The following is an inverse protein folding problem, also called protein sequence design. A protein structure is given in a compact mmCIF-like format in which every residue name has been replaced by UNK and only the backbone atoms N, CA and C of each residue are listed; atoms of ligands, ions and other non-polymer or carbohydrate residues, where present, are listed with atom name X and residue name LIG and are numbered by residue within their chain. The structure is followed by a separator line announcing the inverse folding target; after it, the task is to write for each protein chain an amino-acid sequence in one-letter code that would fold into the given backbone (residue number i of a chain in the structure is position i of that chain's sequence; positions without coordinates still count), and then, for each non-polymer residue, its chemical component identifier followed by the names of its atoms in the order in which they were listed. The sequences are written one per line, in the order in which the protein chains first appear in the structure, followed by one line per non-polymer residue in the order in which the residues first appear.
data_IF_587916424400
#
_entry.id   IF_587916424400
#
_cell.length_a   1.000
_cell.length_b   1.000
_cell.length_c   1.000
_cell.angle_alpha   90.00
_cell.angle_beta   90.00
_cell.angle_gamma   90.00
#
_symmetry.space_group_name_H-M   'P 1'
#
loop_
_entity.id
_entity.type
_entity.pdbx_description
1 polymer ?
#
# COMPACT_ATOMS: atom_id res chain seq x y z
N UNK A 1 -11.38 -12.86 8.70
CA UNK A 1 -11.92 -11.86 9.09
C UNK A 1 -11.36 -10.62 7.96
N UNK A 2 -11.77 -10.04 7.29
CA UNK A 2 -11.42 -9.40 6.77
C UNK A 2 -11.06 -7.86 6.91
N UNK A 3 -9.98 -7.23 6.51
CA UNK A 3 -9.26 -6.27 6.77
C UNK A 3 -9.43 -5.43 6.19
N UNK A 4 -10.09 -4.03 6.19
CA UNK A 4 -10.00 -2.72 4.87
C UNK A 4 -9.48 -1.61 5.55
N UNK A 5 -8.70 -1.19 4.71
CA UNK A 5 -7.97 0.18 5.25
C UNK A 5 -8.03 0.85 3.59
N UNK A 6 -7.85 2.26 3.82
CA UNK A 6 -7.59 3.36 2.54
C UNK A 6 -6.14 3.37 2.34
N UNK A 7 -5.90 3.65 1.19
CA UNK A 7 -4.72 4.03 0.58
C UNK A 7 -4.73 5.55 -0.36
N UNK A 8 -4.09 6.49 0.04
CA UNK A 8 -4.13 7.78 -0.22
C UNK A 8 -3.20 8.18 -1.35
N UNK A 9 -3.37 8.00 -2.72
CA UNK A 9 -2.28 8.11 -3.73
C UNK A 9 -1.68 9.31 -4.02
N UNK A 10 -0.59 9.57 -4.55
CA UNK A 10 0.19 11.37 -4.47
C UNK A 10 -0.35 11.93 -5.58
N UNK A 11 -2.10 11.66 -6.20
CA UNK A 11 -2.68 12.18 -6.70
C UNK A 11 -3.85 13.04 -5.88
N UNK A 12 -4.07 12.28 -4.82
CA UNK A 12 -5.03 12.74 -4.48
C UNK A 12 -6.00 11.59 -3.65
N UNK A 13 -5.95 10.76 -4.55
CA UNK A 13 -7.21 9.71 -4.76
C UNK A 13 -7.08 8.55 -3.32
N UNK A 14 -8.57 8.79 -2.86
CA UNK A 14 -8.36 7.18 -2.08
C UNK A 14 -9.05 6.13 -2.73
N UNK A 15 -8.12 4.99 -2.45
CA UNK A 15 -8.37 3.64 -2.74
C UNK A 15 -8.36 2.69 -1.47
N UNK A 16 -9.84 2.01 -1.29
CA UNK A 16 -10.31 1.16 -0.53
C UNK A 16 -9.56 -0.32 -0.97
N UNK A 17 -8.97 -0.36 0.22
CA UNK A 17 -8.27 -2.05 -0.06
C UNK A 17 -8.68 -2.96 0.89
N UNK A 18 -9.10 -4.20 0.69
CA UNK A 18 -9.93 -5.06 1.14
C UNK A 18 -9.06 -6.62 1.47
N UNK A 19 -8.78 -7.06 2.22
CA UNK A 19 -7.08 -8.26 2.52
C UNK A 19 -7.65 -9.09 3.70
N UNK A 20 -7.31 -10.47 3.28
CA UNK A 20 -7.94 -11.51 4.60
C UNK A 20 -7.65 -11.25 5.57
N UNK A 21 -6.42 -10.55 6.24
CA UNK A 21 -5.88 -10.81 7.34
C UNK A 21 -4.69 -9.68 7.48
N UNK A 22 -4.39 -9.53 8.37
CA UNK A 22 -3.06 -8.63 9.01
C UNK A 22 -1.79 -9.44 8.83
N UNK A 23 -1.67 -10.69 8.77
CA UNK A 23 -0.84 -11.85 7.48
C UNK A 23 -0.50 -11.16 6.75
N UNK A 24 -1.28 -10.34 6.10
CA UNK A 24 -1.06 -10.18 4.55
C UNK A 24 0.63 -9.07 4.49
N UNK A 25 1.01 -9.34 3.48
CA UNK A 25 2.68 -8.28 3.44
C UNK A 25 2.24 -7.37 2.60
N UNK A 26 2.53 -6.27 2.66
CA UNK A 26 2.79 -5.03 2.07
C UNK A 26 3.08 -5.74 0.54
N UNK A 27 3.67 -6.21 0.42
CA UNK A 27 4.16 -6.80 -1.55
C UNK A 27 2.43 -7.21 -2.04
N UNK A 28 1.86 -7.91 -1.60
CA UNK A 28 0.42 -8.21 -1.26
C UNK A 28 -0.33 -6.94 -2.01
N UNK A 29 -0.17 -6.12 -1.17
CA UNK A 29 -1.04 -4.68 -1.40
C UNK A 29 -0.68 -3.82 -2.09
N UNK A 30 0.53 -3.74 -2.80
CA UNK A 30 1.46 -3.25 -4.03
C UNK A 30 1.13 -4.04 -5.04
N UNK A 31 1.06 -5.48 -5.10
CA UNK A 31 0.14 -6.27 -6.44
C UNK A 31 -1.46 -6.06 -6.64
N UNK A 32 -2.50 -5.72 -4.98
CA UNK A 32 -3.44 -5.26 -5.61
C UNK A 32 -3.79 -3.92 -6.07
N UNK A 33 -2.58 -2.91 -5.61
CA UNK A 33 -2.65 -1.84 -6.00
C UNK A 33 -2.44 -1.26 -7.54
N UNK A 34 -1.49 -2.12 -8.14
CA UNK A 34 -0.86 -2.38 -9.59
C UNK A 34 -2.03 -3.19 -10.23
N UNK A 35 -2.94 -3.81 -9.89
CA UNK A 35 -3.70 -4.49 -10.22
C UNK A 35 -5.14 -3.54 -10.94
N UNK A 36 -5.17 -2.40 -9.73
CA UNK A 36 -6.15 -1.47 -9.61
C UNK A 36 -6.08 -0.44 -10.61
N UNK A 37 -4.72 0.18 -10.29
CA UNK A 37 -4.49 1.12 -10.62
C UNK A 37 -3.49 1.30 -12.03
N UNK A 38 -2.95 0.16 -12.74
CA UNK A 38 -2.43 -0.22 -13.15
C UNK A 38 -0.90 0.28 -13.43
N UNK A 39 -0.53 0.63 -11.54
CA UNK A 39 0.82 1.08 -11.41
C UNK A 39 2.04 -0.23 -11.10
N UNK A 40 3.15 -0.22 -11.84
CA UNK A 40 3.90 -0.90 -11.11
C UNK A 40 4.55 -1.48 -10.14
N UNK A 41 4.13 -2.31 -8.80
CA UNK A 41 4.82 -2.80 -7.91
C UNK A 41 6.18 -1.50 -7.27
N UNK A 42 6.86 -1.57 -8.55
CA UNK A 42 8.12 -1.05 -8.31
C UNK A 42 8.09 0.42 -8.15
N UNK A 43 7.21 0.91 -8.34
CA UNK A 43 6.95 2.52 -8.39
C UNK A 43 6.26 2.91 -7.01
N UNK A 44 5.26 1.81 -7.19
CA UNK A 44 4.18 1.52 -5.26
C UNK A 44 5.59 2.14 -4.54
N UNK A 45 5.28 3.23 -3.37
CA UNK A 45 5.78 2.99 -2.17
C UNK A 45 4.88 3.27 -1.07
N UNK A 46 4.70 2.82 -0.29
CA UNK A 46 3.82 2.91 0.88
C UNK A 46 4.46 3.28 2.67
N UNK A 47 4.03 4.31 2.65
CA UNK A 47 4.48 4.95 3.84
C UNK A 47 3.39 5.08 4.42
N UNK A 48 3.98 4.89 6.00
CA UNK A 48 2.87 5.00 7.39
C UNK A 48 3.89 5.13 8.24
N UNK A 49 3.30 6.16 9.29
CA UNK A 49 4.01 6.63 10.59
C UNK A 49 5.44 6.99 9.82
N UNK A 50 5.84 7.91 8.96
CA UNK A 50 6.54 8.11 8.76
C UNK A 50 7.58 7.58 8.08
N UNK A 51 7.30 6.46 7.73
CA UNK A 51 8.56 4.96 7.67
C UNK A 51 8.02 4.34 6.02
N UNK A 52 8.96 3.93 5.18
CA UNK A 52 8.74 3.27 4.07
C UNK A 52 8.18 1.76 4.58
N UNK A 53 6.98 1.53 4.04
CA UNK A 53 7.00 -0.06 4.02
C UNK A 53 7.78 -0.91 3.47
N UNK A 54 8.50 -2.42 3.96
CA UNK A 54 9.16 -2.91 3.05
C UNK A 54 8.38 -4.03 2.86
N UNK A 55 8.77 -4.45 1.43
CA UNK A 55 7.10 -5.40 0.91
C UNK A 55 7.51 -7.10 1.93
N UNK A 56 8.47 -7.17 2.02
CA UNK A 56 8.41 -8.77 3.03
C UNK A 56 7.76 -8.11 4.57
N UNK A 57 7.38 -7.23 5.07
CA UNK A 57 7.11 -6.77 6.35
C UNK A 57 5.24 -7.08 5.74
N UNK A 58 5.10 -7.65 6.99
CA UNK A 58 3.42 -8.06 7.17
C UNK A 58 2.61 -6.60 8.24
N UNK A 59 1.10 -6.39 7.66
CA UNK A 59 0.15 -5.61 7.98
C UNK A 59 0.53 -4.90 9.37
N UNK A 60 0.71 -6.48 10.22
CA UNK A 60 0.74 -6.43 11.62
C UNK A 60 1.70 -5.73 12.53
N UNK A 61 2.83 -6.26 11.71
CA UNK A 61 4.51 -5.57 11.74
C UNK A 61 4.66 -4.03 11.54
N UNK A 62 3.72 -3.38 10.33
CA UNK A 62 3.72 -2.40 10.30
C UNK A 62 2.81 -1.05 10.87
N UNK A 63 2.01 -2.17 12.00
CA UNK A 63 0.97 -1.48 12.55
C UNK A 63 -0.19 -1.05 11.97
N UNK A 64 -0.43 -1.54 10.84
CA UNK A 64 -1.63 -1.18 9.88
C UNK A 64 -2.61 -2.11 10.60
N UNK A 65 -4.00 -1.20 10.80
CA UNK A 65 -5.38 -1.98 11.15
C UNK A 65 -6.38 -1.71 10.85
N UNK A 66 -7.72 -2.25 10.82
CA UNK A 66 -8.78 -1.35 10.24
C UNK A 66 -8.88 -0.19 9.87
N UNK A 67 -9.17 0.65 8.82
CA UNK A 67 -9.63 1.99 8.81
C UNK A 67 -8.23 3.05 9.27
N UNK A 68 -7.42 2.41 9.32
CA UNK A 68 -6.20 3.25 8.67
C UNK A 68 -6.02 3.69 7.63
N UNK A 69 -5.57 4.83 7.41
CA UNK A 69 -4.58 5.59 6.14
C UNK A 69 -3.69 5.12 5.79
N UNK A 70 -2.96 4.84 4.71
CA UNK A 70 -1.53 4.60 4.03
C UNK A 70 -1.44 6.05 3.30
N UNK A 71 -0.18 6.50 2.71
CA UNK A 71 0.06 7.08 1.93
C UNK A 71 0.86 6.56 1.09
N UNK A 72 0.31 6.43 -0.55
CA UNK A 72 1.15 5.64 -1.29
C UNK A 72 2.03 7.15 -1.93
N UNK A 73 3.18 6.44 -2.42
CA UNK A 73 4.18 7.61 -3.02
C UNK A 73 4.41 7.17 -4.34
N UNK A 74 4.64 7.89 -5.28
CA UNK A 74 5.57 7.04 -7.06
C UNK A 74 6.61 7.66 -7.10
N UNK A 75 7.27 6.71 -7.30
CA UNK A 75 9.27 6.18 -7.39
C UNK A 75 8.90 7.04 -8.66
N UNK A 76 9.06 8.05 -9.83
CA UNK A 76 9.35 8.79 -10.80
C UNK A 76 10.48 8.21 -11.14
N UNK A 77 10.78 7.15 -11.47
CA UNK A 77 12.21 7.04 -12.73
C UNK A 77 11.52 8.15 -13.81
N UNK A 78 12.17 9.51 -13.81
CA UNK A 78 11.92 10.28 -15.16
C UNK A 78 13.10 9.20 -16.25
N UNK A 79 12.97 8.59 -16.99
CA UNK A 79 13.90 7.60 -17.84
C UNK A 79 12.94 7.29 -19.32
N UNK A 80 13.04 8.40 -19.61
CA UNK A 80 13.16 8.39 -21.81
C UNK A 80 13.70 6.87 -22.04
#
# INVERSE_FOLDING_TARGET
MTFSFSVISTTGQRISISVLGPDNTVGDIKAKLEETEGIPQKMIMLVHSGRKLEDNATLEECNIHAGVTINMVLALRAGH
#
